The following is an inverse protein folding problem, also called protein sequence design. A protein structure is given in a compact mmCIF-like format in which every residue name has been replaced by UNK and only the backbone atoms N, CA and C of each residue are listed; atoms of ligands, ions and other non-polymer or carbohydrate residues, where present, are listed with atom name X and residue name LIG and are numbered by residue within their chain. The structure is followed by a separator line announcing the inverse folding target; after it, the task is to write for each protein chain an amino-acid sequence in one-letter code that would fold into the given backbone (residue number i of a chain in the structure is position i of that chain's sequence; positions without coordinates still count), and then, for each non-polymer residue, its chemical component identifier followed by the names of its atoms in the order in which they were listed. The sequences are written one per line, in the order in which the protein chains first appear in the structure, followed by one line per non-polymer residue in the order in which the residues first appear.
data_IF_660460534533
#
_entry.id   IF_660460534533
#
_cell.length_a   1.000
_cell.length_b   1.000
_cell.length_c   1.000
_cell.angle_alpha   90.00
_cell.angle_beta   90.00
_cell.angle_gamma   90.00
#
_symmetry.space_group_name_H-M   'P 1'
#
loop_
_entity.id
_entity.type
_entity.pdbx_description
1 polymer ?
#
# COMPACT_ATOMS: atom_id res chain seq x y z
N UNK A 1 8.39 0.93 18.10
CA UNK A 1 7.36 1.79 17.50
C UNK A 1 8.26 1.17 16.14
N UNK A 2 7.61 0.06 15.37
CA UNK A 2 8.05 -0.61 14.34
C UNK A 2 6.55 -0.60 13.58
N UNK A 3 5.65 -0.60 14.34
CA UNK A 3 4.07 -0.65 14.03
C UNK A 3 4.00 0.27 13.06
N UNK A 4 4.08 1.64 13.36
CA UNK A 4 3.80 2.61 12.26
C UNK A 4 4.17 2.67 10.55
N UNK A 5 5.25 1.62 10.66
CA UNK A 5 5.74 1.58 9.27
C UNK A 5 5.27 0.63 8.04
N UNK A 6 4.96 -0.62 9.00
CA UNK A 6 4.22 -1.20 8.31
C UNK A 6 2.68 -0.94 8.24
N UNK A 7 2.03 -0.35 8.78
CA UNK A 7 0.58 -0.19 9.55
C UNK A 7 0.29 1.10 7.93
N UNK A 8 1.44 1.90 7.53
CA UNK A 8 1.54 2.89 6.82
C UNK A 8 1.60 2.32 5.29
N UNK A 9 2.36 0.81 5.10
CA UNK A 9 2.67 0.42 4.00
C UNK A 9 1.35 -0.48 3.47
N UNK A 10 0.24 -1.23 4.59
CA UNK A 10 -0.39 -1.70 4.14
C UNK A 10 -1.55 -0.45 4.28
N UNK A 11 -1.92 0.54 4.25
CA UNK A 11 -3.04 1.07 4.56
C UNK A 11 -2.40 2.51 3.14
N UNK A 12 -0.83 2.57 2.50
CA UNK A 12 -0.90 2.89 1.39
C UNK A 12 -1.28 2.27 0.03
N UNK A 13 -1.18 0.84 0.15
CA UNK A 13 -1.11 -0.24 -0.56
C UNK A 13 -2.48 -0.30 -0.71
N UNK A 14 -3.61 -0.41 0.34
CA UNK A 14 -5.01 -0.52 0.55
C UNK A 14 -5.72 0.98 -0.20
N UNK A 15 -5.09 1.70 -0.16
CA UNK A 15 -5.56 3.30 -1.07
C UNK A 15 -5.70 3.06 -2.16
N UNK A 16 -4.37 2.38 -2.66
CA UNK A 16 -4.42 2.37 -4.16
C UNK A 16 -5.20 1.30 -4.55
N UNK A 17 -5.38 0.08 -3.98
CA UNK A 17 -5.73 -1.10 -4.18
C UNK A 17 -7.38 -1.13 -4.63
N UNK A 18 -7.40 -0.02 -3.87
CA UNK A 18 -9.12 -0.26 -3.09
C UNK A 18 -10.22 1.11 -4.41
N UNK A 19 -9.89 0.04 -5.30
CA UNK A 19 -10.89 0.84 -6.54
C UNK A 19 -12.30 1.08 -6.11
N UNK A 20 -12.68 1.87 -6.35
CA UNK A 20 -14.71 2.13 -5.81
C UNK A 20 -14.97 1.78 -4.31
N UNK A 21 -13.64 1.51 -3.91
CA UNK A 21 -13.45 1.05 -2.30
C UNK A 21 -13.68 -0.30 -1.70
N UNK A 22 -13.62 -1.16 -3.08
CA UNK A 22 -13.43 -2.60 -2.92
C UNK A 22 -12.19 -2.81 -3.38
N UNK A 23 -11.62 -3.93 -2.58
CA UNK A 23 -10.08 -4.61 -2.62
C UNK A 23 -10.71 -5.96 -2.87
N UNK A 24 -10.17 -6.69 -3.98
CA UNK A 24 -10.52 -8.11 -4.51
C UNK A 24 -9.70 -8.82 -3.73
N UNK A 25 -9.95 -9.98 -3.30
CA UNK A 25 -8.96 -11.12 -3.31
C UNK A 25 -8.03 -11.17 -3.36
N UNK A 26 -7.54 -10.94 -4.98
CA UNK A 26 -6.09 -11.53 -5.64
C UNK A 26 -5.05 -10.49 -4.84
N UNK A 27 -6.03 -9.23 -4.40
CA UNK A 27 -5.22 -7.93 -4.38
C UNK A 27 -5.05 -8.08 -2.85
N UNK A 28 -5.68 -8.69 -2.24
CA UNK A 28 -5.28 -9.02 -0.58
C UNK A 28 -4.23 -9.96 -0.28
N UNK A 29 -4.80 -10.70 -0.92
CA UNK A 29 -3.37 -11.70 -1.02
C UNK A 29 -2.21 -11.71 -1.52
N UNK A 30 -1.69 -10.60 -2.40
CA UNK A 30 -0.66 -10.91 -2.90
C UNK A 30 0.07 -9.47 -2.05
N UNK A 31 -0.93 -8.29 -1.50
CA UNK A 31 -0.62 -7.29 -0.68
C UNK A 31 -0.21 -8.22 1.04
N UNK A 32 -0.64 -9.02 1.24
CA UNK A 32 -0.49 -9.81 2.74
C UNK A 32 1.05 -10.57 2.55
N UNK A 33 1.08 -11.53 1.06
CA UNK A 33 2.38 -12.55 0.66
C UNK A 33 3.69 -11.18 1.03
N UNK A 34 3.40 -10.33 0.26
CA UNK A 34 4.40 -9.02 0.02
C UNK A 34 5.29 -8.04 1.29
N UNK A 35 4.22 -8.14 2.27
CA UNK A 35 4.39 -7.25 3.35
C UNK A 35 5.03 -8.27 4.36
N UNK A 36 4.10 -9.49 4.41
CA UNK A 36 4.97 -10.73 5.65
C UNK A 36 6.27 -10.85 5.26
N UNK A 37 6.50 -11.04 4.09
CA UNK A 37 8.23 -11.43 3.88
C UNK A 37 8.53 -9.84 4.28
N UNK A 38 8.19 -8.60 3.54
CA UNK A 38 9.26 -7.63 4.29
C UNK A 38 9.01 -7.54 5.95
N UNK A 39 8.19 -7.49 7.03
CA UNK A 39 8.17 -7.58 8.20
C UNK A 39 8.07 -8.97 8.66
N UNK A 40 8.70 -10.33 8.89
CA UNK A 40 8.66 -11.05 9.35
C UNK A 40 8.32 -10.87 10.97
N UNK A 41 8.72 -10.37 11.06
CA UNK A 41 8.37 -10.20 12.86
C UNK A 41 6.83 -9.29 13.51
N UNK A 42 5.73 -8.83 12.32
CA UNK A 42 4.88 -8.82 12.94
C UNK A 42 3.48 -9.68 13.21
N UNK A 43 2.80 -9.62 14.03
CA UNK A 43 1.72 -10.51 14.47
C UNK A 43 0.84 -11.54 13.18
N UNK A 44 0.83 -12.31 12.96
CA UNK A 44 -0.13 -13.07 12.05
C UNK A 44 -1.09 -12.00 11.60
N UNK A 45 -2.54 -11.80 12.88
CA UNK A 45 -3.22 -10.97 12.46
C UNK A 45 -2.80 -9.58 12.33
N UNK A 46 -1.75 -9.03 11.83
CA UNK A 46 -1.15 -7.72 12.01
C UNK A 46 -2.17 -7.16 10.73
N UNK A 47 -2.13 -8.15 9.83
CA UNK A 47 -2.38 -7.33 8.80
C UNK A 47 -3.87 -7.34 8.07
N UNK A 48 -4.57 -7.71 8.84
CA UNK A 48 -6.18 -7.93 8.80
C UNK A 48 -6.65 -6.81 9.85
N UNK A 49 -5.95 -6.55 10.95
CA UNK A 49 -5.94 -5.76 11.85
C UNK A 49 -6.10 -4.03 11.46
N UNK A 50 -4.58 -4.16 10.58
CA UNK A 50 -4.31 -2.69 9.43
C UNK A 50 -5.22 -2.49 8.69
N UNK A 51 -5.82 -3.47 8.28
CA UNK A 51 -6.69 -3.37 6.55
C UNK A 51 -8.42 -3.12 6.91
N UNK A 52 -8.61 -3.28 8.43
CA UNK A 52 -9.63 -3.59 8.79
C UNK A 52 -9.83 -1.84 9.25
N UNK A 53 -8.75 -1.56 9.38
CA UNK A 53 -8.48 -0.21 10.18
C UNK A 53 -8.42 1.38 9.27
N UNK A 54 -7.89 0.60 8.20
CA UNK A 54 -7.77 1.48 6.98
C UNK A 54 -9.33 1.90 6.40
N UNK A 55 -10.31 0.62 6.49
CA UNK A 55 -11.94 0.74 5.93
C UNK A 55 -12.89 1.37 7.04
N UNK A 56 -12.02 1.55 8.31
CA UNK A 56 -12.68 2.26 9.27
C UNK A 56 -12.27 3.59 9.73
N UNK A 57 -11.53 4.43 8.61
CA UNK A 57 -10.72 5.66 8.53
C UNK A 57 -11.03 6.14 7.47
N UNK A 58 -11.50 7.61 7.42
CA UNK A 58 -11.63 8.70 6.48
C UNK A 58 -10.24 9.16 6.21
N UNK A 59 -9.47 8.71 6.64
CA UNK A 59 -7.86 9.48 5.88
C UNK A 59 -7.76 9.08 4.75
N UNK A 60 -7.20 10.13 3.94
CA UNK A 60 -6.40 10.23 2.87
C UNK A 60 -5.73 9.74 2.21
N UNK A 61 -4.86 9.06 1.04
CA UNK A 61 -3.97 8.36 0.62
C UNK A 61 -2.95 9.60 1.09
N UNK A 62 -2.93 10.99 0.82
CA UNK A 62 -2.11 12.08 1.66
C UNK A 62 -1.90 12.07 2.98
N UNK A 63 -2.52 11.41 3.82
CA UNK A 63 -2.14 11.57 5.27
C UNK A 63 -1.22 10.48 5.55
N UNK A 64 -1.62 9.08 4.75
CA UNK A 64 -0.49 8.13 4.83
C UNK A 64 0.87 8.13 4.49
N UNK A 65 0.87 8.78 3.26
CA UNK A 65 2.13 9.25 2.38
C UNK A 65 3.10 9.86 3.19
N UNK A 66 1.96 10.74 4.08
CA UNK A 66 3.50 11.96 5.06
C UNK A 66 3.74 11.13 5.67
N UNK A 67 3.28 10.10 6.33
CA UNK A 67 3.86 9.08 7.67
C UNK A 67 5.38 8.23 7.20
N UNK A 68 5.93 8.15 5.89
CA UNK A 68 6.41 7.43 4.91
C UNK A 68 7.75 8.12 4.94
N UNK A 69 8.54 8.14 6.17
CA UNK A 69 10.10 9.54 5.41
C UNK A 69 11.13 8.66 4.66
N UNK A 70 11.11 7.27 4.31
CA UNK A 70 12.22 6.68 4.25
C UNK A 70 12.02 6.26 3.15
N UNK A 71 13.21 6.58 2.06
CA UNK A 71 13.04 6.35 0.79
C UNK A 71 13.03 4.92 0.36
N UNK A 72 13.76 4.22 1.12
CA UNK A 72 13.38 2.41 0.84
C UNK A 72 12.33 1.98 0.79
N UNK A 73 11.74 2.52 1.71
CA UNK A 73 10.49 2.18 2.69
C UNK A 73 9.34 3.06 1.24
N UNK A 74 9.26 4.23 0.93
CA UNK A 74 8.75 4.61 -0.35
C UNK A 74 8.63 3.64 -1.71
N UNK A 75 9.68 3.62 -2.23
CA UNK A 75 10.36 2.36 -2.85
C UNK A 75 9.60 1.26 -2.82
N UNK A 76 9.24 0.46 -1.76
CA UNK A 76 8.63 -0.61 -1.73
C UNK A 76 7.21 -0.58 -1.39
N UNK A 77 6.93 0.40 -1.06
CA UNK A 77 5.31 0.41 -0.81
C UNK A 77 4.44 0.55 -2.60
N UNK A 78 5.54 1.83 -3.09
CA UNK A 78 4.86 1.61 -4.88
C UNK A 78 4.78 0.51 -5.38
N UNK A 79 6.06 -0.48 -4.74
CA UNK A 79 6.09 -1.86 -5.62
C UNK A 79 5.30 -3.07 -5.04
N UNK A 80 4.68 -2.64 -3.60
CA UNK A 80 3.82 -3.55 -3.27
C UNK A 80 2.60 -3.13 -3.92
N UNK A 81 1.80 -1.97 -3.62
CA UNK A 81 0.37 -1.54 -4.41
C UNK A 81 0.78 -1.91 -5.96
N UNK A 82 1.34 -1.65 -6.72
CA UNK A 82 2.00 -1.76 -8.01
C UNK A 82 1.66 -3.41 -8.07
N UNK A 83 2.11 -4.30 -7.80
CA UNK A 83 2.07 -5.68 -7.62
C UNK A 83 0.88 -6.14 -7.35
N UNK A 84 0.72 -5.37 -6.29
CA UNK A 84 -1.44 -5.89 -5.97
C UNK A 84 -1.98 -5.22 -6.69
N UNK A 85 -2.37 -4.67 -7.11
CA UNK A 85 -2.93 -4.01 -7.85
C UNK A 85 -3.29 -4.17 -9.14
N UNK A 86 -1.86 -4.85 -10.12
CA UNK A 86 -2.31 -5.70 -11.39
C UNK A 86 -2.25 -7.00 -11.27
N UNK A 87 -2.93 -7.60 -9.67
CA UNK A 87 -3.16 -8.82 -9.61
C UNK A 87 -4.62 -9.34 -10.45
N UNK A 88 -4.93 -8.69 -10.21
CA UNK A 88 -6.72 -8.19 -10.28
C UNK A 88 -6.47 -7.63 -11.94
N UNK A 89 -5.72 -7.49 -12.57
CA UNK A 89 -5.32 -7.00 -14.24
C UNK A 89 -5.59 -5.85 -14.23
N UNK A 90 -5.45 -4.89 -13.20
CA UNK A 90 -5.56 -3.36 -13.13
C UNK A 90 -4.27 -2.86 -13.60
N UNK A 91 -4.08 -1.83 -14.75
CA UNK A 91 -2.99 -1.50 -15.26
C UNK A 91 -2.66 -0.32 -14.28
N UNK A 92 -1.36 -0.20 -14.06
CA UNK A 92 -0.49 0.83 -12.83
C UNK A 92 -0.57 1.94 -13.41
N UNK A 93 -0.64 2.29 -14.88
CA UNK A 93 -0.66 3.28 -15.20
C UNK A 93 -2.01 4.15 -15.51
N UNK A 94 -3.18 3.25 -15.29
CA UNK A 94 -4.63 4.09 -15.14
C UNK A 94 -4.97 4.28 -13.53
N UNK A 95 -3.58 3.77 -12.70
CA UNK A 95 -4.08 3.90 -11.27
C UNK A 95 -3.53 5.74 -11.00
N UNK A 96 -4.98 6.40 -10.97
CA UNK A 96 -4.87 7.77 -10.24
C UNK A 96 -3.54 7.65 -8.93
N UNK A 97 -4.47 7.27 -7.58
CA UNK A 97 -3.35 6.72 -6.35
C UNK A 97 -2.09 6.59 -6.36
N UNK A 98 -1.92 5.47 -6.90
CA UNK A 98 -0.22 5.23 -7.06
C UNK A 98 0.67 6.32 -8.41
N UNK A 99 0.14 7.45 -9.37
CA UNK A 99 0.49 8.52 -10.01
C UNK A 99 1.04 9.04 -8.85
N UNK A 100 -0.60 9.79 -8.07
CA UNK A 100 -0.42 10.80 -6.81
C UNK A 100 0.28 10.31 -6.16
N UNK A 101 0.96 9.06 -6.28
CA UNK A 101 2.18 8.57 -4.46
C UNK A 101 3.08 8.99 -5.40
N UNK A 102 3.68 8.65 -6.53
CA UNK A 102 4.94 8.75 -6.97
C UNK A 102 5.07 9.78 -7.08
N UNK A 103 4.31 10.96 -7.53
CA UNK A 103 4.27 12.31 -8.16
C UNK A 103 4.94 13.63 -6.10
N UNK A 104 3.89 12.95 -5.14
CA UNK A 104 3.91 13.54 -3.60
C UNK A 104 5.63 13.18 -3.39
N UNK A 105 6.15 12.03 -3.89
CA UNK A 105 7.12 11.36 -3.04
C UNK A 105 8.80 12.01 -4.15
N UNK A 106 8.25 12.06 -5.43
CA UNK A 106 8.96 12.97 -6.63
C UNK A 106 9.75 11.58 -7.26
N UNK A 107 9.26 10.68 -7.14
CA UNK A 107 9.54 9.26 -7.42
C UNK A 107 9.42 9.04 -9.33
N UNK A 108 10.38 9.40 -10.21
CA UNK A 108 9.95 9.07 -11.62
C UNK A 108 9.94 7.71 -11.72
N UNK A 109 8.79 7.44 -12.54
CA UNK A 109 9.01 6.28 -13.21
C UNK A 109 10.24 5.82 -14.25
N UNK A 110 11.69 6.53 -13.67
CA UNK A 110 12.39 5.58 -14.82
C UNK A 110 12.81 4.54 -15.54
N UNK A 111 12.17 4.45 -16.59
CA UNK A 111 13.03 3.84 -17.87
C UNK A 111 12.37 1.74 -17.11
#
# INVERSE_FOLDING_TARGET
MMTNSFDSCVKIAACICAKDGIISQAEEETMHEMICVRFPEVEENAFEKSLQAFFDSDAGIEEYLNLVTEPELRTFVLQLAEASASADGLDPQENVALIKSREIWGISRDA
#
